data_IF_779687830248
#
_entry.id   IF_779687830248
#
_cell.length_a   1.000
_cell.length_b   1.000
_cell.length_c   1.000
_cell.angle_alpha   90.00
_cell.angle_beta   90.00
_cell.angle_gamma   90.00
#
_symmetry.space_group_name_H-M   'P 1'
#
loop_
_entity.id
_entity.type
_entity.pdbx_description
1 polymer ?
#
# COMPACT_ATOMS: atom_id res chain seq x y z
N UNK A 1 2.80 32.75 -102.75
CA UNK A 1 3.61 31.43 -101.68
C UNK A 1 4.05 31.95 -100.47
N UNK A 2 4.36 33.27 -100.55
CA UNK A 2 5.43 33.84 -99.25
C UNK A 2 4.33 33.71 -98.04
N UNK A 3 3.02 34.36 -98.39
CA UNK A 3 2.00 34.61 -96.95
C UNK A 3 1.88 32.99 -96.29
N UNK A 4 1.76 31.97 -97.18
CA UNK A 4 1.11 30.82 -96.72
C UNK A 4 2.12 29.92 -95.64
N UNK A 5 3.49 30.00 -96.10
CA UNK A 5 4.77 29.65 -95.45
C UNK A 5 4.28 30.94 -93.70
N UNK A 6 4.33 31.78 -94.09
CA UNK A 6 3.91 32.70 -92.84
C UNK A 6 3.33 32.73 -91.86
N UNK A 7 1.75 32.06 -92.16
CA UNK A 7 0.81 31.74 -91.99
C UNK A 7 0.87 30.01 -91.34
N UNK A 8 1.70 29.11 -91.74
CA UNK A 8 2.08 27.88 -91.41
C UNK A 8 2.90 28.23 -90.14
N UNK A 9 3.60 28.68 -90.51
CA UNK A 9 5.12 29.17 -89.20
C UNK A 9 3.82 29.71 -87.88
N UNK A 10 3.58 31.08 -88.23
CA UNK A 10 2.38 31.51 -87.10
C UNK A 10 1.88 30.35 -86.22
N UNK A 11 1.12 29.20 -87.28
CA UNK A 11 0.48 28.26 -86.84
C UNK A 11 1.35 27.37 -85.98
N UNK A 12 2.09 26.73 -86.35
CA UNK A 12 2.71 26.06 -85.63
C UNK A 12 3.58 26.40 -84.70
N UNK A 13 3.87 27.36 -84.67
CA UNK A 13 4.55 28.60 -83.09
C UNK A 13 3.66 28.68 -82.20
N UNK A 14 2.35 29.31 -82.42
CA UNK A 14 1.01 29.08 -81.70
C UNK A 14 0.59 27.61 -80.92
N UNK A 15 0.67 26.71 -81.98
CA UNK A 15 0.35 24.72 -81.67
C UNK A 15 1.29 24.51 -80.46
N UNK A 16 2.90 24.87 -80.66
CA UNK A 16 3.99 24.96 -79.80
C UNK A 16 3.95 25.68 -78.77
N UNK A 17 3.36 26.71 -78.75
CA UNK A 17 3.69 27.83 -77.35
C UNK A 17 2.53 27.03 -76.88
N UNK A 18 1.20 26.38 -77.16
CA UNK A 18 0.21 25.94 -76.20
C UNK A 18 0.03 24.65 -75.92
N UNK A 19 0.87 23.98 -76.50
CA UNK A 19 1.43 22.38 -76.03
C UNK A 19 2.56 22.57 -75.15
N UNK A 20 3.43 23.88 -75.10
CA UNK A 20 4.46 23.85 -73.90
C UNK A 20 3.32 24.73 -72.83
N UNK A 21 2.24 25.44 -73.08
CA UNK A 21 2.25 26.03 -71.71
C UNK A 21 1.00 24.89 -71.20
N UNK A 22 0.85 23.99 -71.50
CA UNK A 22 0.18 22.91 -71.52
C UNK A 22 0.98 21.85 -70.68
N UNK A 23 2.16 21.60 -70.91
CA UNK A 23 3.33 20.70 -70.66
C UNK A 23 3.58 21.29 -68.72
N UNK A 24 3.82 22.33 -69.49
CA UNK A 24 4.19 23.18 -67.88
C UNK A 24 2.96 23.49 -66.65
N UNK A 25 1.77 23.28 -66.92
CA UNK A 25 0.99 22.87 -65.70
C UNK A 25 0.55 21.70 -65.63
N UNK A 26 1.21 20.53 -66.47
CA UNK A 26 0.84 19.39 -65.71
C UNK A 26 2.12 19.06 -65.23
N UNK A 27 3.08 19.46 -65.86
CA UNK A 27 4.64 19.77 -64.43
C UNK A 27 4.50 20.13 -63.12
N UNK A 28 3.49 21.62 -63.04
CA UNK A 28 3.98 22.47 -62.04
C UNK A 28 2.81 21.65 -60.75
N UNK A 29 1.88 20.87 -61.27
CA UNK A 29 0.48 20.08 -60.33
C UNK A 29 1.53 18.74 -60.18
N UNK A 30 2.46 17.82 -60.73
CA UNK A 30 3.04 17.13 -59.94
C UNK A 30 3.96 17.39 -58.92
N UNK A 31 4.69 18.98 -59.45
CA UNK A 31 5.73 18.89 -58.49
C UNK A 31 4.96 19.25 -56.84
N UNK A 32 3.49 19.93 -56.93
CA UNK A 32 3.04 20.04 -56.01
C UNK A 32 2.18 18.67 -55.27
N UNK A 33 1.94 18.02 -56.25
CA UNK A 33 1.29 16.86 -55.65
C UNK A 33 2.80 15.96 -55.31
N UNK A 34 3.77 16.30 -55.12
CA UNK A 34 4.64 15.54 -54.59
C UNK A 34 5.53 16.49 -53.76
N UNK A 35 5.42 17.71 -53.75
CA UNK A 35 5.60 18.39 -52.40
C UNK A 35 4.67 18.22 -51.28
N UNK A 36 3.47 17.86 -51.57
CA UNK A 36 2.09 17.59 -50.74
C UNK A 36 2.63 16.06 -50.04
N UNK A 37 2.87 15.39 -50.76
CA UNK A 37 3.52 14.00 -50.75
C UNK A 37 4.23 13.81 -49.46
N UNK A 38 5.88 15.05 -49.94
CA UNK A 38 7.37 14.93 -49.14
C UNK A 38 6.93 15.94 -47.90
N UNK A 39 5.77 16.36 -47.66
CA UNK A 39 5.18 16.98 -46.30
C UNK A 39 4.44 16.35 -45.46
N UNK A 40 4.10 15.00 -46.23
CA UNK A 40 3.29 14.10 -45.59
C UNK A 40 1.38 14.32 -45.38
N UNK A 41 1.25 15.04 -46.54
CA UNK A 41 -0.07 15.01 -46.04
C UNK A 41 -0.39 14.58 -47.67
N UNK A 42 -1.91 13.99 -47.94
CA UNK A 42 -2.86 13.21 -48.83
C UNK A 42 -3.28 13.88 -49.54
N UNK A 43 -2.75 14.06 -50.85
CA UNK A 43 -3.59 15.14 -51.90
C UNK A 43 -5.06 14.57 -52.33
N UNK A 44 -5.85 15.97 -52.22
CA UNK A 44 -7.29 15.33 -52.38
C UNK A 44 -7.62 14.98 -53.75
N UNK A 45 -6.51 15.20 -54.75
CA UNK A 45 -6.78 14.73 -56.40
C UNK A 45 -5.88 14.63 -57.29
N UNK A 46 -5.68 13.58 -57.50
CA UNK A 46 -4.19 12.64 -58.46
C UNK A 46 -4.63 12.69 -59.64
N UNK A 47 -5.81 13.38 -60.05
CA UNK A 47 -6.32 13.43 -61.90
C UNK A 47 -5.52 13.90 -62.54
N UNK A 48 -4.63 13.55 -63.98
CA UNK A 48 -3.91 14.22 -64.86
C UNK A 48 -5.30 14.27 -66.06
N UNK A 49 -5.58 15.23 -66.27
CA UNK A 49 -6.82 15.41 -67.10
C UNK A 49 -6.12 15.51 -68.71
N UNK A 50 -6.65 14.81 -69.56
CA UNK A 50 -6.16 15.16 -71.08
C UNK A 50 -4.74 15.01 -71.33
N UNK A 51 -3.77 14.03 -70.66
CA UNK A 51 -2.01 13.88 -71.05
C UNK A 51 -1.72 12.21 -70.92
N UNK A 52 -2.29 11.43 -71.19
CA UNK A 52 -1.91 10.08 -71.55
C UNK A 52 -0.62 9.81 -70.89
N UNK A 53 0.49 10.70 -71.07
CA UNK A 53 2.35 10.77 -70.82
C UNK A 53 2.03 10.67 -69.21
N UNK A 54 0.73 11.68 -68.25
CA UNK A 54 0.98 12.17 -66.77
C UNK A 54 -0.24 11.05 -66.09
N UNK A 55 -1.05 10.84 -67.41
CA UNK A 55 -2.05 9.90 -66.03
C UNK A 55 -1.32 8.08 -65.80
N UNK A 56 0.02 8.03 -66.21
CA UNK A 56 0.19 6.63 -66.08
C UNK A 56 0.90 7.29 -64.69
N UNK A 57 0.92 8.34 -64.28
CA UNK A 57 1.85 8.61 -63.02
C UNK A 57 1.02 8.58 -61.79
N UNK A 58 -0.27 8.91 -62.11
CA UNK A 58 -1.52 8.62 -60.92
C UNK A 58 -1.46 7.69 -59.91
N UNK A 59 -1.80 6.37 -60.62
CA UNK A 59 -1.41 5.06 -59.84
C UNK A 59 -0.37 4.50 -58.63
N UNK A 60 0.92 5.08 -59.53
CA UNK A 60 2.16 5.07 -58.60
C UNK A 60 1.93 6.21 -57.77
N UNK A 61 1.75 7.27 -57.94
CA UNK A 61 1.63 8.72 -57.16
C UNK A 61 0.14 8.11 -55.81
N UNK A 62 -0.42 7.75 -55.96
CA UNK A 62 -1.68 7.35 -55.08
C UNK A 62 -0.96 6.20 -54.24
N UNK A 63 -0.28 5.04 -54.95
CA UNK A 63 0.07 4.14 -53.78
C UNK A 63 1.38 4.27 -52.79
N UNK A 64 1.64 5.23 -53.27
CA UNK A 64 3.25 6.17 -52.14
C UNK A 64 2.31 7.05 -51.18
N UNK A 65 1.55 7.71 -51.24
CA UNK A 65 0.84 8.22 -50.92
C UNK A 65 0.00 7.52 -50.07
N UNK A 66 -0.54 6.39 -50.11
CA UNK A 66 -1.21 5.29 -49.35
C UNK A 66 -0.28 4.80 -48.32
N UNK A 67 0.94 4.19 -48.80
CA UNK A 67 1.98 3.09 -48.23
C UNK A 67 2.29 4.87 -47.23
N UNK A 68 2.68 5.77 -47.62
CA UNK A 68 3.16 6.74 -46.81
C UNK A 68 1.88 6.91 -45.27
N UNK A 69 0.69 7.48 -45.56
CA UNK A 69 -0.20 7.34 -44.79
C UNK A 69 -0.66 6.17 -43.89
N UNK A 70 -0.71 4.82 -44.25
CA UNK A 70 -0.21 3.69 -43.46
C UNK A 70 0.83 3.24 -42.60
N UNK A 71 2.34 3.15 -43.00
CA UNK A 71 3.12 3.72 -42.50
C UNK A 71 3.09 4.96 -40.99
N UNK A 72 2.58 5.89 -41.20
CA UNK A 72 2.84 7.01 -40.79
C UNK A 72 1.41 6.76 -39.53
N UNK A 73 -0.05 6.15 -40.14
CA UNK A 73 -0.78 6.01 -38.97
C UNK A 73 -0.57 4.63 -37.82
N UNK A 74 0.79 3.76 -38.65
CA UNK A 74 1.34 2.46 -37.58
C UNK A 74 2.26 3.00 -36.65
N UNK A 75 2.81 4.16 -36.92
CA UNK A 75 3.88 5.04 -35.80
C UNK A 75 3.07 5.23 -34.91
N UNK A 76 2.21 6.34 -34.97
CA UNK A 76 0.84 7.04 -34.49
C UNK A 76 0.66 6.13 -33.45
N UNK A 77 0.03 4.99 -34.10
CA UNK A 77 -0.50 3.73 -33.32
C UNK A 77 0.06 3.12 -32.30
N UNK A 78 1.56 2.48 -32.15
CA UNK A 78 2.67 2.29 -31.84
C UNK A 78 2.74 3.44 -31.08
N UNK A 79 3.34 4.29 -31.07
CA UNK A 79 3.49 5.62 -30.09
C UNK A 79 2.19 5.44 -29.30
N UNK A 80 1.12 5.37 -29.27
CA UNK A 80 0.05 5.73 -28.54
C UNK A 80 0.00 4.38 -27.40
N UNK A 81 -0.14 3.42 -28.13
CA UNK A 81 0.25 2.30 -27.07
C UNK A 81 1.15 2.14 -26.34
N UNK A 82 2.37 2.31 -26.91
CA UNK A 82 3.33 2.23 -25.85
C UNK A 82 3.20 3.39 -24.60
N UNK A 83 2.62 4.64 -25.15
CA UNK A 83 2.54 5.60 -24.33
C UNK A 83 1.40 5.45 -23.45
N UNK A 84 0.28 4.90 -23.61
CA UNK A 84 -0.94 3.94 -22.98
C UNK A 84 -0.50 2.71 -21.69
N UNK A 85 0.56 2.06 -21.87
CA UNK A 85 1.22 1.05 -21.33
C UNK A 85 1.86 1.49 -20.55
N UNK A 86 2.88 2.90 -20.64
CA UNK A 86 3.56 3.44 -19.94
C UNK A 86 2.68 4.60 -18.47
N UNK A 87 1.45 4.59 -19.16
CA UNK A 87 0.85 5.60 -18.50
C UNK A 87 -0.16 4.66 -17.60
N UNK A 88 -0.35 3.06 -17.81
CA UNK A 88 -0.95 2.73 -17.17
C UNK A 88 -0.36 1.77 -15.77
N UNK A 89 0.95 2.02 -15.92
CA UNK A 89 1.99 1.12 -14.95
C UNK A 89 2.21 1.41 -13.78
N UNK A 90 1.86 0.91 -12.67
CA UNK A 90 1.99 1.70 -11.68
C UNK A 90 3.27 1.95 -10.86
N UNK A 91 4.18 1.22 -11.72
CA UNK A 91 5.73 1.16 -11.61
C UNK A 91 5.92 2.82 -11.88
N UNK A 92 7.49 3.30 -11.31
CA UNK A 92 8.17 4.58 -11.79
C UNK A 92 8.54 3.82 -12.96
N UNK A 93 8.71 4.17 -14.30
CA UNK A 93 9.69 4.29 -15.53
C UNK A 93 10.98 6.04 -15.63
N UNK A 94 11.75 5.21 -15.62
CA UNK A 94 12.71 6.49 -16.19
C UNK A 94 14.03 5.71 -17.36
N UNK A 95 14.19 6.43 -18.15
CA UNK A 95 15.01 6.34 -19.45
C UNK A 95 16.28 7.78 -19.01
N UNK A 96 17.55 6.93 -19.41
CA UNK A 96 18.75 8.02 -19.41
C UNK A 96 20.05 7.24 -20.46
N UNK A 97 20.07 8.52 -20.88
CA UNK A 97 21.30 8.35 -21.52
C UNK A 97 23.12 7.88 -21.17
N UNK A 98 23.97 7.82 -21.54
CA UNK A 98 25.10 7.58 -21.51
C UNK A 98 25.66 8.79 -20.68
N UNK A 99 24.79 9.58 -20.39
CA UNK A 99 25.48 11.07 -19.72
C UNK A 99 24.85 11.31 -18.44
N UNK A 100 23.59 10.41 -17.75
CA UNK A 100 22.73 9.98 -16.84
C UNK A 100 21.87 11.18 -17.11
N UNK A 101 21.22 11.64 -18.39
CA UNK A 101 20.22 12.21 -18.67
C UNK A 101 19.04 12.06 -18.79
N UNK A 102 17.95 12.45 -18.01
CA UNK A 102 16.77 12.02 -18.16
C UNK A 102 16.15 12.27 -19.69
N UNK A 103 15.77 10.99 -20.24
CA UNK A 103 15.09 11.47 -21.74
C UNK A 103 13.58 10.58 -21.71
N UNK A 104 13.17 9.60 -20.68
CA UNK A 104 11.71 9.78 -20.93
C UNK A 104 11.31 9.24 -19.19
N UNK A 105 10.32 9.52 -18.54
CA UNK A 105 9.59 9.19 -17.46
C UNK A 105 8.33 9.21 -17.84
N UNK A 106 7.98 8.19 -16.79
CA UNK A 106 6.23 7.89 -17.55
C UNK A 106 5.67 8.69 -15.91
N UNK A 107 4.14 8.47 -16.37
CA UNK A 107 3.49 9.15 -15.22
C UNK A 107 3.67 8.49 -13.45
N UNK A 108 4.05 7.77 -13.73
CA UNK A 108 4.04 6.63 -12.80
C UNK A 108 5.36 7.12 -11.75
N UNK A 109 6.58 7.46 -12.30
CA UNK A 109 7.59 7.86 -11.99
C UNK A 109 7.33 9.52 -11.06
N UNK A 110 6.79 10.49 -11.66
CA UNK A 110 6.11 11.51 -11.34
C UNK A 110 5.30 11.95 -9.68
N UNK A 111 4.01 10.89 -9.96
CA UNK A 111 4.26 10.41 -8.73
C UNK A 111 4.38 10.19 -7.75
N UNK A 112 5.51 9.40 -8.21
CA UNK A 112 6.72 8.42 -7.06
C UNK A 112 7.02 9.35 -6.54
N UNK A 113 7.90 10.64 -7.04
CA UNK A 113 9.00 10.83 -6.75
C UNK A 113 8.99 12.14 -6.66
N UNK A 114 8.07 13.30 -7.30
CA UNK A 114 7.21 14.29 -6.73
C UNK A 114 8.30 15.64 -7.21
N UNK A 115 9.30 14.93 -8.68
CA UNK A 115 10.54 16.52 -8.77
C UNK A 115 10.09 17.54 -8.39
N UNK A 116 10.64 18.46 -7.97
CA UNK A 116 10.89 19.96 -7.83
C UNK A 116 11.20 20.21 -9.13
N UNK A 117 10.64 20.93 -10.03
CA UNK A 117 11.53 21.23 -11.50
C UNK A 117 11.08 19.85 -13.07
N UNK A 118 11.76 20.47 -13.43
CA UNK A 118 11.83 20.42 -14.90
C UNK A 118 12.48 18.79 -14.60
N UNK A 119 12.39 17.51 -15.40
CA UNK A 119 12.58 16.36 -15.02
C UNK A 119 13.27 16.23 -16.54
N UNK A 120 12.82 16.16 -17.66
CA UNK A 120 13.43 15.79 -18.44
C UNK A 120 14.58 16.77 -19.05
N UNK A 121 15.79 16.01 -19.51
CA UNK A 121 17.10 17.10 -19.66
C UNK A 121 17.97 17.06 -18.90
N UNK A 122 16.91 16.54 -17.27
CA UNK A 122 18.08 17.08 -16.02
C UNK A 122 18.91 15.85 -15.65
N UNK A 123 20.05 15.61 -15.31
CA UNK A 123 20.83 14.38 -14.30
C UNK A 123 19.90 13.72 -13.67
N UNK A 124 19.49 12.26 -13.50
CA UNK A 124 19.19 11.48 -12.28
C UNK A 124 19.59 12.29 -10.93
N UNK A 125 21.01 12.61 -10.65
CA UNK A 125 21.21 13.11 -9.44
C UNK A 125 20.56 14.22 -9.12
N UNK A 126 20.64 15.68 -9.71
CA UNK A 126 19.90 16.33 -9.75
C UNK A 126 17.86 16.27 -9.59
N UNK A 127 17.60 15.23 -9.94
CA UNK A 127 16.36 15.09 -9.85
C UNK A 127 15.76 14.23 -8.30
N UNK A 128 16.56 12.91 -8.49
CA UNK A 128 16.32 12.38 -7.88
C UNK A 128 17.23 12.77 -6.47
N UNK A 129 18.42 13.16 -6.47
CA UNK A 129 19.16 13.42 -5.30
C UNK A 129 19.40 11.90 -4.29
N UNK A 130 19.71 11.06 -4.99
CA UNK A 130 19.86 10.03 -4.73
C UNK A 130 21.58 8.99 -4.98
N UNK A 131 22.43 9.04 -4.46
CA UNK A 131 23.92 8.28 -5.00
C UNK A 131 24.16 6.98 -5.09
N UNK A 132 23.10 6.41 -4.67
CA UNK A 132 22.86 4.88 -4.90
C UNK A 132 22.23 4.45 -5.90
N UNK A 133 21.37 5.23 -6.27
CA UNK A 133 21.02 5.33 -7.89
C UNK A 133 21.72 5.75 -9.37
N UNK A 134 22.61 6.59 -8.73
CA UNK A 134 23.74 6.85 -9.87
C UNK A 134 24.69 6.19 -9.99
N UNK A 135 25.35 5.38 -8.90
CA UNK A 135 26.26 4.11 -9.15
C UNK A 135 25.57 3.01 -9.79
N UNK A 136 24.33 2.89 -9.05
CA UNK A 136 23.75 1.56 -10.11
C UNK A 136 23.89 1.91 -11.67
N UNK A 137 23.25 2.79 -11.96
CA UNK A 137 23.06 3.17 -13.73
C UNK A 137 24.62 3.13 -14.50
N UNK A 138 25.41 3.71 -13.54
CA UNK A 138 27.01 3.60 -14.19
C UNK A 138 27.26 2.38 -13.75
N UNK A 139 27.19 1.62 -13.45
CA UNK A 139 27.56 0.23 -13.12
C UNK A 139 27.18 -0.87 -14.72
N UNK A 140 25.28 -0.78 -14.85
CA UNK A 140 24.71 -1.03 -15.84
C UNK A 140 25.32 -0.38 -17.29
N UNK A 141 26.10 0.55 -17.05
CA UNK A 141 26.39 1.40 -18.48
C UNK A 141 27.90 0.62 -18.63
N UNK A 142 28.47 0.18 -17.79
CA UNK A 142 30.06 -0.19 -17.46
C UNK A 142 29.84 -1.57 -18.02
N UNK A 143 28.89 -2.26 -17.35
CA UNK A 143 29.09 -3.66 -17.66
C UNK A 143 28.26 -4.36 -18.09
N UNK A 144 27.74 -3.61 -19.08
CA UNK A 144 26.19 -3.88 -20.03
C UNK A 144 25.35 -5.13 -19.28
N UNK A 145 25.18 -5.62 -17.78
CA UNK A 145 24.62 -6.30 -17.05
C UNK A 145 23.58 -5.69 -16.53
N UNK A 146 22.33 -6.14 -16.40
CA UNK A 146 20.94 -5.35 -15.39
C UNK A 146 21.64 -5.58 -14.33
N UNK A 147 21.17 -4.47 -13.48
CA UNK A 147 21.39 -4.05 -12.01
C UNK A 147 20.07 -4.12 -11.29
N UNK A 148 19.81 -5.05 -10.23
CA UNK A 148 19.15 -4.73 -9.23
C UNK A 148 19.38 -4.84 -7.89
N UNK A 149 18.68 -3.82 -7.29
CA UNK A 149 18.89 -2.73 -6.03
C UNK A 149 17.61 -2.69 -5.27
N UNK A 150 17.74 -2.82 -4.02
CA UNK A 150 16.73 -2.23 -3.07
C UNK A 150 17.21 -0.55 -2.70
N UNK A 151 16.70 0.21 -2.63
CA UNK A 151 16.99 2.03 -2.36
C UNK A 151 15.92 2.68 -1.81
N UNK A 152 16.60 3.32 -0.83
CA UNK A 152 15.53 3.91 0.34
C UNK A 152 15.78 5.68 -0.16
N UNK A 153 14.57 5.83 -0.48
CA UNK A 153 14.32 7.56 -0.30
C UNK A 153 14.16 8.18 0.70
N UNK A 154 14.82 9.21 1.06
CA UNK A 154 14.61 10.34 2.07
C UNK A 154 14.05 11.56 1.66
N UNK A 155 13.47 11.54 0.70
CA UNK A 155 13.29 13.02 0.34
C UNK A 155 11.59 13.11 0.61
N UNK A 156 11.15 12.10 1.49
CA UNK A 156 9.60 12.57 1.89
C UNK A 156 9.97 11.84 3.41
N UNK A 157 8.48 12.68 3.98
CA UNK A 157 8.46 11.62 5.51
C UNK A 157 6.74 11.32 5.43
N UNK A 158 6.62 9.68 5.52
CA UNK A 158 7.69 8.46 5.95
C UNK A 158 9.00 8.25 4.40
N UNK A 159 9.68 7.63 5.10
CA UNK A 159 10.76 7.28 3.91
C UNK A 159 10.29 6.25 2.91
N UNK A 160 10.06 6.22 1.87
CA UNK A 160 9.43 4.99 0.78
C UNK A 160 10.75 4.54 0.35
N UNK A 161 10.75 2.90 0.16
CA UNK A 161 11.21 1.86 -0.58
C UNK A 161 11.22 1.48 -1.52
N UNK A 162 12.45 1.14 -2.82
CA UNK A 162 11.72 1.36 -3.75
C UNK A 162 12.66 -0.37 -4.28
N UNK A 163 12.04 -1.32 -4.96
CA UNK A 163 13.05 -2.24 -5.80
C UNK A 163 13.21 -1.81 -6.70
N UNK A 164 14.86 -1.15 -7.28
CA UNK A 164 15.31 -0.58 -8.40
C UNK A 164 15.76 -1.83 -9.37
N UNK A 165 15.52 -1.65 -10.71
CA UNK A 165 15.87 -2.75 -11.81
C UNK A 165 16.26 -1.27 -13.03
N UNK A 166 17.31 -1.58 -13.53
CA UNK A 166 18.47 -1.03 -14.39
C UNK A 166 18.62 -1.61 -15.05
N UNK A 167 18.24 -2.04 -16.55
CA UNK A 167 18.60 -2.52 -17.20
C UNK A 167 19.25 -1.68 -18.43
N UNK A 168 20.75 -2.23 -19.21
CA UNK A 168 21.04 -1.24 -20.05
C UNK A 168 20.47 -1.32 -21.26
N UNK A 169 20.30 -0.85 -22.32
CA UNK A 169 19.61 -0.82 -23.45
C UNK A 169 20.44 -0.12 -24.20
N UNK A 170 20.65 -0.60 -25.84
CA UNK A 170 21.10 0.10 -26.69
C UNK A 170 20.30 0.67 -27.68
N UNK A 171 20.56 1.78 -28.47
CA UNK A 171 19.57 2.49 -29.17
C UNK A 171 20.46 2.29 -30.58
N UNK A 172 19.37 1.98 -31.45
CA UNK A 172 19.69 1.61 -33.03
C UNK A 172 20.00 3.36 -33.66
N UNK A 173 20.26 4.30 -32.76
CA UNK A 173 20.32 6.03 -33.14
C UNK A 173 21.48 5.98 -32.78
N UNK A 174 22.10 5.98 -31.86
CA UNK A 174 23.02 6.28 -31.54
C UNK A 174 23.63 6.47 -29.62
N UNK A 175 23.12 5.66 -29.08
CA UNK A 175 24.21 5.36 -28.09
C UNK A 175 23.50 4.32 -26.56
N UNK A 176 24.66 4.19 -25.74
CA UNK A 176 24.04 3.16 -24.80
C UNK A 176 23.18 4.07 -23.45
N UNK A 177 22.39 3.58 -23.53
CA UNK A 177 21.17 4.58 -21.97
C UNK A 177 20.70 3.01 -20.98
N UNK A 178 20.39 3.51 -20.00
CA UNK A 178 19.69 2.87 -19.09
C UNK A 178 18.26 3.07 -19.15
N UNK A 179 17.04 1.64 -18.80
CA UNK A 179 16.22 1.48 -18.25
C UNK A 179 16.03 1.86 -17.01
N UNK A 180 15.11 2.40 -16.52
CA UNK A 180 14.97 2.07 -14.53
C UNK A 180 13.66 1.71 -14.19
N UNK A 181 13.39 0.79 -14.03
CA UNK A 181 12.47 0.68 -13.23
C UNK A 181 12.64 0.40 -11.40
N UNK A 182 11.10 1.27 -11.35
CA UNK A 182 10.92 1.68 -9.71
C UNK A 182 9.36 1.20 -8.97
N UNK A 183 10.12 -0.13 -8.41
CA UNK A 183 8.37 -0.51 -7.64
C UNK A 183 8.56 -0.26 -6.21
N UNK A 184 7.22 0.46 -5.63
CA UNK A 184 6.84 0.77 -4.40
C UNK A 184 7.06 -1.08 -3.61
N UNK A 185 7.79 -0.47 -2.50
CA UNK A 185 8.01 -1.86 -1.71
C UNK A 185 7.52 -1.46 -0.48
N UNK A 186 7.32 -0.40 0.10
CA UNK A 186 7.67 -0.08 1.57
C UNK A 186 6.13 -0.69 2.09
N UNK A 187 5.03 -0.34 1.55
CA UNK A 187 4.25 -1.77 2.54
C UNK A 187 4.58 -3.27 2.85
N UNK A 188 5.22 -3.83 1.73
CA UNK A 188 5.91 -5.15 1.71
C UNK A 188 7.10 -5.06 3.44
N UNK A 189 7.83 -3.98 3.26
CA UNK A 189 8.85 -3.83 4.01
C UNK A 189 8.44 -3.64 5.52
N UNK A 190 7.61 -2.17 5.26
CA UNK A 190 6.61 -2.37 6.82
C UNK A 190 6.10 -3.65 7.29
N UNK A 191 5.33 -4.44 6.48
CA UNK A 191 5.00 -6.12 7.16
C UNK A 191 6.01 -6.74 7.29
N UNK A 192 7.11 -6.98 6.96
CA UNK A 192 7.99 -7.49 7.05
C UNK A 192 8.84 -7.31 8.77
N UNK A 193 8.62 -5.75 8.15
CA UNK A 193 9.66 -4.90 10.00
C UNK A 193 8.44 -5.31 10.87
N UNK A 194 7.16 -5.42 10.92
CA UNK A 194 6.12 -5.78 11.73
C UNK A 194 6.13 -7.29 12.27
N UNK A 195 6.59 -8.15 11.06
CA UNK A 195 6.75 -9.13 11.35
C UNK A 195 8.11 -9.77 12.36
N UNK A 196 9.35 -8.93 11.55
CA UNK A 196 10.15 -9.05 12.41
C UNK A 196 10.24 -8.93 14.31
N UNK A 197 9.89 -7.64 14.69
CA UNK A 197 9.44 -6.98 15.74
C UNK A 197 8.55 -7.95 16.33
N UNK A 198 7.29 -8.50 15.62
CA UNK A 198 6.48 -9.43 16.70
C UNK A 198 7.70 -10.63 16.86
N UNK A 199 8.39 -11.04 16.02
CA UNK A 199 9.00 -12.37 16.45
C UNK A 199 10.11 -11.91 17.36
N UNK A 200 10.50 -10.64 17.48
CA UNK A 200 11.73 -10.71 18.07
C UNK A 200 11.05 -10.78 19.56
N UNK A 201 10.16 -9.92 19.82
CA UNK A 201 9.29 -9.34 20.96
C UNK A 201 8.58 -10.92 21.95
N UNK A 202 8.18 -11.80 20.76
CA UNK A 202 7.29 -13.19 21.28
C UNK A 202 8.98 -14.05 21.99
N UNK A 203 9.96 -13.71 21.04
CA UNK A 203 11.22 -14.32 21.80
C UNK A 203 11.79 -13.49 23.57
N UNK A 204 11.28 -12.29 23.45
CA UNK A 204 12.07 -12.17 24.66
C UNK A 204 10.78 -12.51 25.49
N UNK A 205 9.54 -11.92 25.45
CA UNK A 205 8.65 -12.88 26.82
C UNK A 205 9.02 -13.51 27.05
N UNK A 206 8.77 -14.63 26.19
CA UNK A 206 9.28 -16.23 26.51
C UNK A 206 10.53 -16.38 27.09
N UNK A 207 11.50 -15.92 27.05
CA UNK A 207 12.61 -16.00 27.55
C UNK A 207 13.36 -15.44 29.09
N UNK A 208 12.13 -14.54 29.28
CA UNK A 208 12.27 -13.91 30.60
C UNK A 208 11.94 -14.92 31.83
N UNK A 209 10.28 -15.54 31.27
CA UNK A 209 9.84 -16.49 32.28
C UNK A 209 10.94 -17.38 32.80
N UNK A 210 11.57 -18.40 31.36
CA UNK A 210 11.93 -19.46 31.14
C UNK A 210 13.30 -19.10 32.35
N UNK A 211 13.70 -18.17 32.14
CA UNK A 211 14.77 -17.80 33.06
C UNK A 211 14.82 -17.81 34.51
N UNK A 212 13.95 -17.13 34.75
CA UNK A 212 13.20 -17.06 36.03
C UNK A 212 12.98 -19.09 36.00
N UNK A 213 12.33 -19.52 35.75
CA UNK A 213 12.13 -20.77 36.11
C UNK A 213 13.48 -21.78 35.95
N UNK A 214 14.45 -21.36 35.33
CA UNK A 214 15.78 -22.27 35.27
C UNK A 214 16.58 -21.64 36.93
N UNK A 215 16.47 -20.42 37.49
CA UNK A 215 16.85 -20.18 37.96
C UNK A 215 16.44 -20.75 39.62
N UNK A 216 15.25 -20.63 39.67
CA UNK A 216 14.55 -21.30 40.92
C UNK A 216 14.52 -22.49 40.89
N UNK A 217 14.71 -23.21 39.87
CA UNK A 217 14.58 -24.53 39.89
C UNK A 217 16.31 -25.36 40.43
N UNK A 218 17.11 -24.36 40.09
CA UNK A 218 18.92 -24.80 40.21
C UNK A 218 18.27 -24.23 41.62
N UNK A 219 18.13 -22.93 42.31
CA UNK A 219 18.36 -22.96 43.90
C UNK A 219 17.49 -23.97 44.37
N UNK A 220 16.63 -24.99 44.21
CA UNK A 220 15.45 -25.50 44.98
C UNK A 220 16.79 -26.95 44.94
N UNK A 221 17.56 -27.58 43.60
CA UNK A 221 18.51 -28.58 43.48
C UNK A 221 19.89 -28.40 44.25
N UNK A 222 20.24 -27.31 44.74
CA UNK A 222 21.62 -26.81 45.47
C UNK A 222 21.41 -26.71 46.71
N UNK A 223 20.28 -26.49 47.67
CA UNK A 223 19.85 -26.25 48.96
C UNK A 223 18.43 -27.28 49.08
N UNK A 224 18.84 -28.58 48.87
CA UNK A 224 18.04 -29.63 49.32
C UNK A 224 17.53 -29.29 50.90
N UNK A 225 18.16 -28.73 51.68
CA UNK A 225 17.59 -27.87 53.05
C UNK A 225 16.90 -27.34 52.90
N UNK A 226 16.83 -26.12 52.05
CA UNK A 226 15.60 -25.24 52.06
C UNK A 226 14.49 -25.54 52.97
N UNK A 227 14.10 -24.40 53.96
CA UNK A 227 12.99 -24.18 54.56
C UNK A 227 11.84 -24.25 54.35
N UNK A 228 11.04 -24.88 54.41
CA UNK A 228 9.54 -25.47 53.60
C UNK A 228 8.74 -24.08 53.46
N UNK A 229 8.67 -22.84 54.39
CA UNK A 229 8.10 -21.78 53.80
C UNK A 229 8.76 -21.13 52.40
N UNK A 230 10.24 -21.05 52.95
CA UNK A 230 11.03 -20.35 51.19
C UNK A 230 10.42 -21.16 50.00
N UNK A 231 10.90 -22.64 50.31
CA UNK A 231 10.13 -23.53 49.02
C UNK A 231 8.77 -23.03 48.62
N UNK A 232 8.09 -23.09 49.37
CA UNK A 232 6.30 -22.42 49.40
C UNK A 232 6.65 -21.04 48.58
N UNK A 233 7.19 -20.08 49.04
CA UNK A 233 7.16 -19.17 47.90
C UNK A 233 8.05 -19.01 46.81
N UNK A 234 8.76 -20.05 46.77
CA UNK A 234 9.72 -20.12 45.31
C UNK A 234 8.51 -21.27 44.68
N UNK A 235 7.69 -22.08 44.89
CA UNK A 235 6.77 -22.80 44.01
C UNK A 235 5.12 -21.79 43.75
N UNK A 236 5.37 -20.60 44.88
CA UNK A 236 4.26 -19.56 44.38
C UNK A 236 4.71 -18.43 43.09
N UNK A 237 6.31 -18.41 43.36
CA UNK A 237 6.90 -17.32 41.75
C UNK A 237 6.62 -18.51 40.66
N UNK A 238 7.27 -19.70 40.51
CA UNK A 238 7.03 -20.86 39.30
C UNK A 238 5.59 -20.87 38.97
N UNK A 239 4.52 -20.85 40.18
CA UNK A 239 3.22 -21.22 39.67
C UNK A 239 3.20 -19.88 38.62
N UNK A 240 2.96 -18.14 39.29
CA UNK A 240 2.74 -17.38 39.08
C UNK A 240 3.29 -17.27 37.44
N UNK A 241 4.73 -17.91 37.36
CA UNK A 241 5.33 -17.28 36.23
C UNK A 241 4.85 -18.62 34.95
N UNK A 242 4.24 -19.47 35.18
CA UNK A 242 3.55 -20.81 34.77
C UNK A 242 2.59 -20.48 34.16
N UNK A 243 1.57 -19.87 35.14
CA UNK A 243 0.38 -19.19 34.34
C UNK A 243 0.64 -17.73 33.62
N UNK A 244 1.44 -16.66 33.51
CA UNK A 244 2.01 -15.73 32.89
C UNK A 244 1.86 -16.81 31.41
N UNK A 245 2.77 -17.66 31.57
CA UNK A 245 3.59 -18.28 29.84
C UNK A 245 2.29 -18.73 29.53
N UNK A 246 1.55 -19.48 29.75
CA UNK A 246 0.40 -19.89 29.53
C UNK A 246 -0.70 -18.97 28.78
N UNK A 247 -0.64 -18.06 29.73
CA UNK A 247 -1.94 -17.12 28.82
C UNK A 247 -1.13 -16.14 27.75
N UNK A 248 0.09 -16.38 27.56
CA UNK A 248 1.10 -15.65 26.54
C UNK A 248 1.21 -16.48 25.54
N UNK A 249 0.96 -18.00 25.16
CA UNK A 249 0.32 -18.86 24.86
C UNK A 249 -0.65 -18.87 24.03
N UNK A 250 -2.09 -18.73 24.74
CA UNK A 250 -3.47 -19.18 24.54
C UNK A 250 -3.48 -17.27 23.25
N UNK A 251 -3.14 -16.29 24.33
CA UNK A 251 -2.95 -15.47 23.62
C UNK A 251 -2.57 -15.18 21.99
N UNK A 252 -1.30 -15.89 21.73
CA UNK A 252 -0.55 -15.90 20.61
C UNK A 252 -0.95 -17.15 20.03
N UNK A 253 -1.22 -17.80 20.18
CA UNK A 253 -2.59 -18.82 19.43
C UNK A 253 -3.57 -18.25 18.83
N UNK A 254 -4.11 -17.38 19.96
CA UNK A 254 -5.92 -16.63 19.57
C UNK A 254 -4.90 -15.91 18.24
N UNK A 255 -4.43 -15.14 18.53
CA UNK A 255 -3.95 -14.00 17.72
C UNK A 255 -3.47 -14.85 16.05
N UNK A 256 -2.57 -16.12 15.92
CA UNK A 256 -2.82 -16.50 14.95
C UNK A 256 -4.00 -17.61 14.37
N UNK A 257 -4.85 -17.62 15.09
CA UNK A 257 -6.43 -17.93 14.41
C UNK A 257 -6.65 -16.62 13.77
N UNK A 258 -6.88 -15.82 14.40
CA UNK A 258 -7.20 -14.79 13.98
C UNK A 258 -6.94 -13.54 12.74
N UNK A 259 -5.65 -14.42 12.19
CA UNK A 259 -4.89 -13.79 11.03
C UNK A 259 -4.99 -14.77 10.20
N UNK A 260 -5.17 -15.91 10.52
CA UNK A 260 -5.59 -16.99 9.48
C UNK A 260 -6.54 -16.56 8.79
N UNK A 261 -7.05 -16.78 7.44
CA UNK A 261 -7.64 -16.17 6.77
C UNK A 261 -8.69 -17.65 6.65
N UNK A 262 -7.91 -18.85 7.08
CA UNK A 262 -9.17 -20.27 6.88
C UNK A 262 -10.24 -19.95 8.23
N UNK A 263 -10.21 -19.13 9.63
CA UNK A 263 -10.94 -18.75 10.58
C UNK A 263 -12.11 -18.09 10.48
N UNK A 264 -12.73 -18.88 9.57
CA UNK A 264 -14.01 -18.32 9.11
C UNK A 264 -14.91 -17.60 10.74
N UNK A 265 -15.36 -16.54 10.63
CA UNK A 265 -16.15 -15.76 11.81
C UNK A 265 -17.64 -17.07 11.85
N UNK A 266 -17.84 -17.37 12.93
CA UNK A 266 -19.14 -17.65 13.30
C UNK A 266 -20.20 -16.93 13.29
N UNK A 267 -20.68 -16.07 12.50
CA UNK A 267 -21.94 -14.64 12.71
C UNK A 267 -22.97 -15.57 12.95
N UNK A 268 -23.75 -14.64 13.93
CA UNK A 268 -25.03 -15.08 14.75
C UNK A 268 -25.58 -13.82 15.06
N UNK A 269 -26.74 -14.21 15.27
CA UNK A 269 -27.61 -12.95 15.39
C UNK A 269 -27.83 -13.00 16.98
N UNK A 270 -27.10 -11.96 17.80
CA UNK A 270 -26.72 -11.95 19.14
C UNK A 270 -27.37 -10.76 20.08
N UNK A 271 -28.51 -11.27 21.17
CA UNK A 271 -28.67 -10.08 21.99
C UNK A 271 -27.39 -9.24 23.06
N UNK A 272 -26.69 -8.56 22.16
CA UNK A 272 -25.52 -7.89 23.24
C UNK A 272 -25.51 -8.47 24.83
N UNK A 273 -27.18 -7.50 25.42
CA UNK A 273 -26.96 -7.51 26.40
C UNK A 273 -27.03 -8.42 27.48
N UNK A 274 -27.22 -9.74 26.61
CA UNK A 274 -26.99 -10.93 27.38
C UNK A 274 -25.68 -11.34 27.39
N UNK A 275 -24.92 -11.06 26.46
CA UNK A 275 -23.61 -11.01 26.66
C UNK A 275 -22.81 -10.31 27.84
N UNK A 276 -23.23 -8.88 27.72
CA UNK A 276 -22.78 -8.46 29.06
C UNK A 276 -22.81 -8.88 30.10
N UNK A 277 -24.43 -9.30 30.43
CA UNK A 277 -24.83 -9.94 31.73
C UNK A 277 -23.70 -11.23 31.92
N UNK A 278 -23.63 -11.90 31.12
CA UNK A 278 -22.79 -13.24 31.41
C UNK A 278 -21.79 -12.77 31.87
N UNK A 279 -21.12 -11.95 31.05
CA UNK A 279 -19.38 -11.90 31.35
C UNK A 279 -19.96 -11.09 32.61
N UNK A 280 -20.31 -10.34 32.87
CA UNK A 280 -20.45 -9.22 34.61
C UNK A 280 -20.39 -10.32 35.24
N UNK A 281 -20.91 -11.34 35.15
CA UNK A 281 -21.60 -12.25 36.66
C UNK A 281 -20.45 -12.90 36.71
N UNK A 282 -19.69 -13.42 35.73
CA UNK A 282 -18.58 -14.04 35.29
C UNK A 282 -17.32 -13.76 36.50
N UNK A 283 -16.92 -12.19 36.15
CA UNK A 283 -16.08 -10.93 36.44
C UNK A 283 -16.49 -10.62 38.32
N UNK A 284 -17.61 -10.82 38.56
CA UNK A 284 -18.09 -10.66 39.71
C UNK A 284 -17.33 -10.65 40.97
N UNK A 285 -16.84 -11.78 41.18
CA UNK A 285 -16.49 -12.59 42.52
C UNK A 285 -14.41 -11.85 42.19
N UNK A 286 -13.88 -11.79 40.76
CA UNK A 286 -12.78 -11.31 40.96
C UNK A 286 -12.70 -9.87 41.27
N UNK A 287 -13.87 -9.18 40.93
CA UNK A 287 -14.38 -7.64 41.12
C UNK A 287 -14.19 -7.37 42.62
N UNK A 288 -15.01 -7.88 43.44
CA UNK A 288 -15.12 -7.45 44.38
C UNK A 288 -14.27 -8.41 45.55
N UNK A 289 -13.18 -8.98 44.85
CA UNK A 289 -12.10 -9.18 45.79
C UNK A 289 -11.39 -8.07 45.62
N UNK A 290 -11.36 -7.78 44.32
CA UNK A 290 -10.67 -6.45 44.85
C UNK A 290 -11.13 -5.19 44.96
N UNK A 291 -12.23 -5.47 45.41
CA UNK A 291 -13.18 -3.66 45.95
C UNK A 291 -13.68 -2.70 44.84
N UNK A 292 -13.76 -3.28 43.84
CA UNK A 292 -14.36 -2.76 42.92
C UNK A 292 -15.51 -2.70 42.78
N UNK A 293 -15.93 -1.59 42.21
CA UNK A 293 -17.81 -1.35 41.94
C UNK A 293 -17.77 -1.36 40.12
N UNK A 294 -18.97 -2.46 40.08
CA UNK A 294 -19.25 -2.85 38.70
C UNK A 294 -20.68 -2.19 38.63
N UNK A 295 -20.76 -1.31 37.09
CA UNK A 295 -21.72 -0.83 37.12
C UNK A 295 -22.12 -1.81 35.24
N UNK A 296 -23.28 -1.88 35.04
CA UNK A 296 -24.23 -2.25 33.61
C UNK A 296 -24.96 -1.48 33.16
N UNK A 297 -24.36 -0.86 32.03
CA UNK A 297 -25.38 0.38 31.58
C UNK A 297 -25.77 0.33 29.72
N UNK A 298 -27.22 -0.85 29.66
CA UNK A 298 -27.86 -1.24 28.52
C UNK A 298 -28.83 -0.48 28.27
N UNK A 299 -28.68 0.20 26.98
CA UNK A 299 -29.98 0.85 26.14
C UNK A 299 -31.11 0.02 26.08
N UNK A 300 -32.07 -0.05 26.60
CA UNK A 300 -33.21 -0.89 26.69
C UNK A 300 -33.63 -1.40 24.99
N UNK A 301 -33.27 -0.58 24.12
CA UNK A 301 -33.78 -0.64 22.75
C UNK A 301 -32.89 -1.14 21.55
N UNK A 302 -31.75 -1.34 22.30
CA UNK A 302 -30.83 -2.27 21.20
C UNK A 302 -30.86 -3.50 20.06
N UNK A 303 -30.99 -2.78 18.57
CA UNK A 303 -31.15 -3.92 18.22
C UNK A 303 -30.06 -5.10 18.22
N UNK A 304 -30.22 -6.05 17.53
CA UNK A 304 -29.42 -7.63 17.76
C UNK A 304 -28.29 -7.10 17.01
N UNK A 305 -27.06 -7.82 17.23
CA UNK A 305 -26.18 -7.71 16.71
C UNK A 305 -25.29 -9.18 15.58
N UNK A 306 -25.14 -9.01 14.94
CA UNK A 306 -24.96 -10.05 13.99
C UNK A 306 -22.95 -9.99 13.95
N UNK A 307 -23.08 -11.09 14.43
CA UNK A 307 -21.29 -11.19 14.79
C UNK A 307 -20.84 -12.73 15.51
N UNK A 308 -19.85 -12.55 15.69
CA UNK A 308 -19.64 -14.16 16.47
C UNK A 308 -19.63 -14.16 18.06
N UNK A 309 -20.01 -14.99 18.73
CA UNK A 309 -20.60 -14.50 19.87
C UNK A 309 -19.37 -14.93 21.04
N UNK A 310 -18.15 -15.77 20.29
CA UNK A 310 -17.20 -16.35 21.37
C UNK A 310 -15.84 -15.11 21.13
N UNK A 311 -15.74 -14.35 20.15
CA UNK A 311 -15.37 -13.18 20.10
C UNK A 311 -15.65 -11.83 20.65
N UNK A 312 -16.60 -12.14 20.69
CA UNK A 312 -17.62 -10.72 21.55
C UNK A 312 -17.06 -11.15 22.60
N UNK A 313 -17.39 -12.11 23.28
CA UNK A 313 -17.01 -12.44 24.98
C UNK A 313 -15.48 -12.66 25.12
N UNK A 314 -14.90 -12.88 24.09
CA UNK A 314 -13.22 -12.68 24.31
C UNK A 314 -12.68 -10.86 24.15
N UNK A 315 -13.66 -10.29 23.27
CA UNK A 315 -13.31 -8.36 23.44
C UNK A 315 -13.66 -7.96 24.55
N UNK A 316 -14.71 -8.63 25.54
CA UNK A 316 -15.25 -8.08 26.72
C UNK A 316 -14.16 -8.61 27.88
N UNK A 317 -13.77 -9.81 28.03
CA UNK A 317 -12.82 -10.53 28.60
C UNK A 317 -11.72 -9.21 28.82
N UNK A 318 -11.11 -9.47 27.68
CA UNK A 318 -9.95 -8.46 27.64
C UNK A 318 -9.64 -7.19 28.29
N UNK A 319 -10.92 -6.81 27.84
CA UNK A 319 -10.98 -5.28 28.20
C UNK A 319 -11.45 -5.44 30.03
N UNK A 320 -12.32 -6.31 30.48
CA UNK A 320 -12.56 -6.02 31.94
C UNK A 320 -10.92 -6.84 32.72
N UNK A 321 -10.56 -7.23 31.35
CA UNK A 321 -9.13 -8.05 32.52
C UNK A 321 -8.39 -6.25 32.33
N UNK A 322 -8.01 -5.74 32.02
CA UNK A 322 -7.30 -4.50 32.15
C UNK A 322 -7.84 -3.72 32.84
N UNK A 323 -9.44 -3.20 32.69
CA UNK A 323 -9.62 -2.49 33.62
C UNK A 323 -9.86 -2.61 34.89
N UNK A 324 -10.21 -4.15 35.58
CA UNK A 324 -9.63 -4.67 36.57
C UNK A 324 -8.23 -4.22 37.46
N UNK A 325 -7.62 -4.96 36.41
CA UNK A 325 -5.59 -4.87 36.40
C UNK A 325 -5.44 -3.41 37.23
N UNK A 326 -5.77 -2.14 35.86
CA UNK A 326 -5.62 -0.76 36.59
C UNK A 326 -5.83 -0.18 37.02
N UNK A 327 -7.60 -0.04 37.61
CA UNK A 327 -8.36 -0.11 38.91
C UNK A 327 -7.50 0.40 39.92
N UNK A 328 -7.36 1.06 41.00
CA UNK A 328 -7.12 0.67 42.59
C UNK A 328 -8.43 0.40 43.31
N UNK A 329 -8.10 -0.06 44.39
CA UNK A 329 -9.29 -0.36 45.29
C UNK A 329 -10.20 0.20 45.18
N UNK A 330 -10.98 0.08 45.17
CA UNK A 330 -12.42 1.57 45.48
C UNK A 330 -12.59 2.23 44.66
N UNK A 331 -11.82 1.80 43.15
CA UNK A 331 -12.62 2.34 42.09
C UNK A 331 -13.89 1.70 41.45
N UNK A 332 -14.02 2.62 40.09
CA UNK A 332 -15.53 1.74 39.83
C UNK A 332 -14.91 1.40 38.22
N UNK A 333 -15.75 0.21 37.28
CA UNK A 333 -15.73 0.09 36.33
C UNK A 333 -17.09 -0.05 36.01
N UNK A 334 -17.63 0.62 34.43
CA UNK A 334 -18.84 0.32 33.75
C UNK A 334 -18.63 0.16 32.64
N UNK A 335 -19.17 -0.93 32.13
CA UNK A 335 -19.72 -1.59 31.00
C UNK A 335 -21.11 -0.93 29.82
N UNK A 336 -20.90 -0.51 29.25
CA UNK A 336 -22.27 0.17 28.33
C UNK A 336 -22.29 -0.20 26.86
N UNK A 337 -22.98 -0.39 27.05
CA UNK A 337 -23.48 -0.63 24.98
C UNK A 337 -24.77 0.06 24.73
N UNK A 338 -24.39 0.97 23.91
CA UNK A 338 -25.08 1.88 23.23
C UNK A 338 -25.21 2.28 21.53
N UNK A 339 -26.57 2.31 20.84
CA UNK A 339 -25.95 3.10 19.88
C UNK A 339 -26.16 4.24 19.24
N UNK A 340 -24.80 4.56 18.60
CA UNK A 340 -24.26 5.35 18.45
C UNK A 340 -23.83 5.34 16.69
N UNK A 341 -24.53 6.80 15.61
CA UNK A 341 -24.19 6.92 14.44
C UNK A 341 -24.58 5.27 13.49
N UNK A 342 -25.48 4.46 14.08
CA UNK A 342 -26.20 3.48 13.23
C UNK A 342 -24.93 2.33 13.35
N UNK A 343 -23.95 2.22 14.46
CA UNK A 343 -23.39 1.27 14.55
C UNK A 343 -23.41 1.04 16.43
N UNK A 344 -23.52 -0.22 16.82
CA UNK A 344 -23.41 -0.55 18.16
C UNK A 344 -21.70 0.03 19.23
N UNK A 345 -21.86 0.92 19.69
CA UNK A 345 -20.97 0.96 20.73
C UNK A 345 -20.76 0.20 21.95
N UNK A 346 -20.02 -0.15 22.42
CA UNK A 346 -19.46 -1.41 23.52
C UNK A 346 -18.53 -0.16 24.15
N UNK A 347 -18.80 0.36 24.83
CA UNK A 347 -17.74 1.16 26.23
C UNK A 347 -17.52 0.69 27.36
N UNK A 348 -15.90 0.45 27.67
CA UNK A 348 -15.60 -0.40 29.01
C UNK A 348 -14.58 0.75 29.87
N UNK A 349 -15.66 1.88 30.33
CA UNK A 349 -14.78 2.50 31.39
C UNK A 349 -14.33 2.03 32.53
N UNK A 350 -13.26 2.99 32.92
CA UNK A 350 -12.93 2.77 34.12
C UNK A 350 -12.30 4.10 35.35
N UNK A 351 -11.91 3.77 36.32
CA UNK A 351 -11.61 5.43 37.21
C UNK A 351 -10.15 4.88 37.41
N UNK A 352 -9.30 3.80 36.48
CA UNK A 352 -8.11 3.93 36.87
C UNK A 352 -6.72 4.81 36.69
N UNK A 353 -5.38 4.28 36.38
CA UNK A 353 -4.55 5.12 36.29
C UNK A 353 -4.32 6.39 35.01
N UNK A 354 -5.41 5.85 34.35
CA UNK A 354 -5.32 6.69 32.96
C UNK A 354 -3.76 6.12 31.91
N UNK A 355 -4.16 6.90 31.19
CA UNK A 355 -3.30 6.30 29.92
C UNK A 355 -2.40 7.55 29.63
N UNK A 356 -1.16 7.61 29.63
CA UNK A 356 -0.50 9.06 29.05
C UNK A 356 -0.56 9.78 27.57
N UNK A 357 -1.05 10.58 27.26
CA UNK A 357 -1.27 10.92 25.47
C UNK A 357 0.36 10.40 24.95
N UNK A 358 0.93 10.52 25.36
CA UNK A 358 2.46 10.07 24.51
C UNK A 358 2.05 8.74 24.28
N UNK A 359 1.74 7.80 24.92
CA UNK A 359 1.04 6.29 24.79
C UNK A 359 0.32 6.05 24.29
N UNK A 360 -0.97 6.53 24.12
CA UNK A 360 -2.67 6.32 23.55
C UNK A 360 -2.35 6.11 22.44
N UNK A 361 -1.51 6.61 21.21
CA UNK A 361 -1.75 6.10 19.57
C UNK A 361 -0.96 4.63 20.16
N UNK A 362 -0.65 4.11 20.77
CA UNK A 362 0.57 2.57 20.80
C UNK A 362 -0.26 1.76 21.23
N UNK A 363 -1.22 1.95 22.27
CA UNK A 363 -1.74 0.84 22.74
C UNK A 363 -2.53 -0.48 22.29
N UNK A 364 -2.82 0.03 21.19
CA UNK A 364 -3.45 -1.25 20.68
C UNK A 364 -2.35 -1.51 19.63
N UNK A 365 -0.98 -1.60 19.75
CA UNK A 365 0.54 -2.46 19.19
C UNK A 365 0.28 -3.31 19.68
N UNK A 366 1.13 -4.88 19.52
CA UNK A 366 1.61 -5.69 20.00
C UNK A 366 2.45 -5.55 20.84
N UNK A 367 2.72 -5.95 21.66
CA UNK A 367 3.53 -6.04 23.05
C UNK A 367 3.67 -4.64 23.89
N UNK A 368 2.67 -4.10 23.01
CA UNK A 368 3.08 -2.64 23.96
C UNK A 368 2.68 -2.43 25.70
N UNK A 369 2.88 -1.36 26.01
CA UNK A 369 3.17 -1.32 27.15
C UNK A 369 3.20 0.15 27.81
N UNK A 370 2.72 1.36 28.48
CA UNK A 370 2.83 2.36 28.76
C UNK A 370 4.22 2.28 29.81
N UNK A 371 3.72 1.41 31.26
CA UNK A 371 5.31 1.17 31.83
C UNK A 371 6.07 -0.03 31.94
N UNK A 372 7.11 -0.37 31.19
CA UNK A 372 7.48 -1.50 31.31
C UNK A 372 7.98 -1.90 32.64
N UNK A 373 8.19 -1.14 33.82
CA UNK A 373 8.94 -1.23 35.12
C UNK A 373 7.81 -1.81 36.21
N UNK A 374 6.70 -0.82 35.97
CA UNK A 374 5.32 -1.36 36.61
C UNK A 374 4.51 -2.27 36.81
N UNK A 375 4.42 -2.55 35.27
CA UNK A 375 3.77 -3.97 34.43
C UNK A 375 4.20 -4.98 34.76
N UNK A 376 5.59 -5.39 34.74
CA UNK A 376 6.00 -6.73 35.00
C UNK A 376 5.87 -7.65 36.56
N UNK A 377 5.79 -6.69 37.44
CA UNK A 377 4.85 -7.35 38.44
C UNK A 377 3.62 -7.64 38.43
N UNK A 378 2.73 -6.46 38.04
CA UNK A 378 1.12 -7.16 38.15
C UNK A 378 0.77 -7.67 36.56
N UNK A 379 2.01 -8.47 35.55
CA UNK A 379 1.56 -9.32 34.89
C UNK A 379 0.66 -8.88 33.58
N UNK A 380 0.50 -9.55 32.59
CA UNK A 380 -0.05 -8.90 31.17
C UNK A 380 0.98 -9.00 29.89
N UNK A 381 0.34 -9.68 29.01
CA UNK A 381 1.33 -10.54 27.32
C UNK A 381 1.30 -9.37 26.65
N UNK A 382 0.28 -7.66 27.01
CA UNK A 382 0.69 -6.71 25.74
C UNK A 382 0.00 -6.57 24.44
N UNK A 383 -0.95 -8.09 24.58
CA UNK A 383 -1.50 -8.93 23.17
C UNK A 383 -2.97 -8.45 23.23
N UNK A 384 -3.46 -8.10 24.57
CA UNK A 384 -5.05 -8.44 24.87
C UNK A 384 -5.86 -6.87 24.42
N UNK A 385 -5.57 -6.04 23.99
CA UNK A 385 -6.10 -4.86 23.32
C UNK A 385 -5.47 -5.02 22.10
N UNK A 386 -4.62 -5.80 21.79
CA UNK A 386 -3.88 -5.45 19.99
C UNK A 386 -5.33 -7.15 19.47
N UNK A 387 -5.37 -7.94 20.56
CA UNK A 387 -6.78 -9.15 20.34
C UNK A 387 -8.07 -7.96 19.82
N UNK A 388 -8.41 -7.14 20.83
CA UNK A 388 -9.31 -6.46 20.77
C UNK A 388 -9.88 -5.74 19.80
N UNK A 389 -8.19 -5.33 19.01
CA UNK A 389 -8.65 -4.40 17.80
C UNK A 389 -8.67 -5.20 16.09
N UNK A 390 -7.65 -6.64 16.69
CA UNK A 390 -8.03 -7.26 15.27
C UNK A 390 -10.05 -8.12 15.22
N UNK A 391 -10.16 -8.50 16.35
CA UNK A 391 -11.65 -8.84 16.47
C UNK A 391 -12.31 -8.09 15.39
N UNK A 392 -12.42 -6.76 16.43
CA UNK A 392 -13.36 -5.58 16.18
C UNK A 392 -13.37 -5.59 14.06
N UNK A 393 -11.98 -5.21 14.01
CA UNK A 393 -11.51 -5.42 12.49
C UNK A 393 -12.30 -6.21 11.31
N UNK A 394 -12.00 -7.36 11.88
CA UNK A 394 -12.65 -9.36 11.49
C UNK A 394 -14.09 -8.84 11.21
N UNK A 395 -14.66 -8.32 12.12
CA UNK A 395 -16.08 -7.97 12.24
C UNK A 395 -16.31 -6.47 11.53
N UNK A 396 -15.47 -5.65 10.97
CA UNK A 396 -16.09 -4.27 10.10
C UNK A 396 -15.96 -3.37 10.98
N UNK A 397 -15.69 -3.42 12.36
CA UNK A 397 -15.99 -2.46 12.97
C UNK A 397 -14.52 -1.96 13.61
N UNK A 398 -14.68 -0.76 14.49
CA UNK A 398 -13.02 -0.36 14.95
C UNK A 398 -12.93 0.18 16.49
N UNK A 399 -11.84 0.05 17.12
CA UNK A 399 -11.50 0.30 18.51
C UNK A 399 -10.73 1.57 18.19
N UNK A 400 -11.54 2.60 19.61
CA UNK A 400 -10.85 3.81 19.85
C UNK A 400 -10.36 3.78 21.40
N UNK A 401 -9.90 4.92 21.96
CA UNK A 401 -9.45 4.79 23.25
C UNK A 401 -9.63 6.49 23.70
N UNK A 402 -10.11 6.66 24.78
CA UNK A 402 -10.22 8.05 25.32
C UNK A 402 -9.93 7.54 26.84
N UNK A 403 -8.77 8.55 27.35
CA UNK A 403 -7.87 8.55 28.60
C UNK A 403 -7.17 10.23 29.27
N UNK A 404 -7.41 10.04 30.59
CA UNK A 404 -6.93 11.37 30.87
C UNK A 404 -5.57 10.81 32.19
N UNK A 405 -4.44 10.63 31.95
CA UNK A 405 -3.57 10.15 33.10
C UNK A 405 -4.13 10.44 34.25
N UNK A 406 -4.31 9.72 35.48
CA UNK A 406 -4.70 10.17 37.02
C UNK A 406 -6.13 9.75 36.94
N UNK A 407 -7.10 9.54 36.19
CA UNK A 407 -8.79 9.98 36.15
C UNK A 407 -9.20 8.02 35.38
N UNK A 408 -8.60 7.90 34.58
CA UNK A 408 -9.38 6.77 34.38
C UNK A 408 -9.18 6.63 32.24
N UNK A 409 -9.80 5.86 32.12
CA UNK A 409 -9.72 5.18 30.54
C UNK A 409 -11.03 4.32 30.23
N UNK A 410 -11.59 5.29 28.55
CA UNK A 410 -12.14 4.47 28.00
C UNK A 410 -12.12 4.21 27.00
N UNK A 411 -12.66 2.59 26.58
CA UNK A 411 -12.28 1.69 25.31
C UNK A 411 -13.42 1.70 24.83
N UNK A 412 -13.39 2.04 23.57
CA UNK A 412 -14.53 2.08 23.17
C UNK A 412 -14.57 1.43 21.22
N UNK A 413 -15.49 -0.13 21.43
CA UNK A 413 -15.56 -0.57 20.50
C UNK A 413 -16.76 -0.45 19.68
N UNK A 414 -16.70 0.26 17.88
CA UNK A 414 -17.71 0.42 17.02
C UNK A 414 -17.73 -1.38 16.62
N UNK A 415 -18.98 -1.84 16.11
CA UNK A 415 -19.36 -2.33 15.74
C UNK A 415 -20.44 -2.41 14.58
N UNK A 416 -20.86 -2.50 13.19
CA UNK A 416 -21.69 -2.62 12.61
C UNK A 416 -22.90 -3.74 12.49
N UNK A 417 -24.06 -2.97 12.89
CA UNK A 417 -25.44 -3.66 13.03
C UNK A 417 -25.83 -4.93 12.01
N UNK A 418 -25.00 -5.19 11.04
CA UNK A 418 -25.20 -5.75 9.66
C UNK A 418 -23.56 -6.44 9.38
N UNK A 419 -23.53 -7.78 9.39
CA UNK A 419 -22.15 -8.18 9.12
C UNK A 419 -21.82 -7.78 7.61
N UNK A 420 -20.52 -7.68 7.54
CA UNK A 420 -19.43 -6.87 6.65
C UNK A 420 -19.54 -7.97 5.16
N UNK A 421 -20.13 -8.89 5.21
CA UNK A 421 -20.62 -10.03 4.19
C UNK A 421 -22.18 -9.76 3.38
N UNK A 422 -23.01 -9.28 3.72
CA UNK A 422 -24.35 -9.10 3.34
C UNK A 422 -24.65 -8.23 2.21
N UNK A 423 -23.75 -7.60 1.66
CA UNK A 423 -23.93 -6.80 0.44
C UNK A 423 -23.14 -7.95 -0.74
N UNK A 424 -23.35 -8.62 -1.50
CA UNK A 424 -23.14 -9.39 -2.90
C UNK A 424 -23.98 -10.47 -2.73
N UNK A 425 -24.89 -10.53 -3.30
CA UNK A 425 -25.47 -11.67 -4.32
C UNK A 425 -26.01 -11.24 -5.52
#
# INVERSE_FOLDING_TARGET
MAWFFGFLAAALALAWWWAHQRCKRHWRHLERLLGEIADGRTPENFVFLEDSRFSALTHPLEKIAAEQERLRGRFDREGFNLRTILASMEEGVMVVDAHHVLRLVNPSFIRLFEPKGGTLGETVLRVLREPELEEMITAALATGVAQTREVSTNGGKPARHFAVHAVPMSDDTGGPGVVTIFRDISRLRQLEDVRREFVANVSHELRTPLSIFHGYLENLREDPAMPRKEQAEVFAILGKHSQRLNALLEDLLTLARLESRHDKLQIEEIAVGEILRSVSADWEGKIAKKKLALTLDVAADLPPLFADPLRLEQVLINLLENAVKYTEPGGQIRLRALLAGGQLELRVEDSGLGIPPTDLPHIFERFYRADKARTREQGGTGLGLSIVKHIAQIHGGSVTAESKYGVGTTIIVRLPLVAAGGAGE
#
